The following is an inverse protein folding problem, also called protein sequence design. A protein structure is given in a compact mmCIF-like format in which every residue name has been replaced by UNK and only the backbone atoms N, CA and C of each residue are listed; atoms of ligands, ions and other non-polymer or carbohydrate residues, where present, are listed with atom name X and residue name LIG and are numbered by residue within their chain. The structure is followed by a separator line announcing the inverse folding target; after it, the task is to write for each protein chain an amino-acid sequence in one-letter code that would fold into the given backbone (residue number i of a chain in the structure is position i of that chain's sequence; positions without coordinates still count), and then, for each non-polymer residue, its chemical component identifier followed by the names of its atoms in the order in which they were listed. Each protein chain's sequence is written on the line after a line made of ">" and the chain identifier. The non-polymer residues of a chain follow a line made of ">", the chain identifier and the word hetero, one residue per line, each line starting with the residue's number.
data_IF_281540523349
#
_entry.id   IF_281540523349
#
_cell.length_a   1.000
_cell.length_b   1.000
_cell.length_c   1.000
_cell.angle_alpha   90.00
_cell.angle_beta   90.00
_cell.angle_gamma   90.00
#
_symmetry.space_group_name_H-M   'P 1'
#
loop_
_entity.id
_entity.type
_entity.pdbx_description
1 polymer ?
#
# COMPACT_ATOMS: atom_id res chain seq x y z
N UNK A 1 -4.42 0.35 -17.25
CA UNK A 1 -4.75 0.30 -15.62
C UNK A 1 -5.17 2.03 -15.08
N UNK A 2 -5.96 1.88 -14.38
CA UNK A 2 -6.38 2.99 -13.60
C UNK A 2 -6.10 3.13 -12.17
N UNK A 3 -5.83 4.30 -11.26
CA UNK A 3 -5.63 4.51 -10.08
C UNK A 3 -6.33 5.54 -9.59
N UNK A 4 -7.21 5.18 -8.40
CA UNK A 4 -7.78 6.17 -7.74
C UNK A 4 -7.24 5.85 -5.67
N UNK A 5 -7.42 6.84 -5.27
CA UNK A 5 -6.62 6.83 -3.81
C UNK A 5 -8.05 6.71 -3.13
N UNK A 6 -8.14 6.11 -2.46
CA UNK A 6 -9.17 5.82 -1.51
C UNK A 6 -8.88 6.76 0.25
N UNK A 7 -7.76 7.03 0.17
CA UNK A 7 -7.72 8.12 1.46
C UNK A 7 -6.18 7.84 1.55
N UNK A 8 -5.29 8.95 2.35
CA UNK A 8 -3.48 8.84 2.50
C UNK A 8 -3.75 9.17 3.87
N UNK A 9 -2.77 8.86 4.43
CA UNK A 9 -1.94 9.45 6.29
C UNK A 9 -2.57 8.50 7.45
N UNK A 10 -2.13 8.91 8.39
CA UNK A 10 -2.31 8.20 9.69
C UNK A 10 -3.71 7.71 10.18
N UNK A 11 -4.67 7.96 9.98
CA UNK A 11 -6.14 7.63 10.20
C UNK A 11 -6.40 6.59 9.40
N UNK A 12 -5.80 5.97 7.72
CA UNK A 12 -6.01 5.31 7.09
C UNK A 12 -5.46 5.69 5.94
N UNK A 13 -4.97 4.38 5.31
CA UNK A 13 -4.83 4.56 3.69
C UNK A 13 -5.19 3.44 2.66
N UNK A 14 -5.69 3.58 1.32
CA UNK A 14 -6.19 2.88 0.99
C UNK A 14 -5.78 3.19 -0.86
N UNK A 15 -5.83 2.38 -1.82
CA UNK A 15 -5.72 2.82 -3.21
C UNK A 15 -6.19 1.71 -3.49
N UNK A 16 -6.95 2.23 -5.19
CA UNK A 16 -7.66 1.32 -6.08
C UNK A 16 -6.41 1.04 -7.34
N UNK A 17 -6.35 -0.06 -7.72
CA UNK A 17 -5.86 0.01 -9.02
C UNK A 17 -6.74 -1.40 -10.17
N UNK A 18 -6.74 -0.42 -11.13
CA UNK A 18 -8.10 -1.00 -11.92
C UNK A 18 -7.57 -1.37 -13.07
N UNK A 19 -7.62 -3.22 -13.35
CA UNK A 19 -7.40 -3.57 -14.98
C UNK A 19 -8.28 -4.10 -15.65
N UNK A 20 -7.96 -4.93 -16.43
CA UNK A 20 -9.27 -5.17 -17.23
C UNK A 20 -10.07 -6.27 -16.79
N UNK A 21 -9.58 -6.99 -15.49
CA UNK A 21 -10.26 -8.14 -14.60
C UNK A 21 -11.23 -7.57 -13.78
N UNK A 22 -10.79 -6.08 -12.80
CA UNK A 22 -12.21 -5.68 -11.88
C UNK A 22 -10.30 -4.45 -11.03
N UNK A 23 -11.10 -4.48 -10.12
CA UNK A 23 -10.28 -3.79 -8.63
C UNK A 23 -9.62 -4.65 -8.18
N UNK A 24 -8.48 -4.08 -7.83
CA UNK A 24 -7.28 -4.52 -6.24
C UNK A 24 -7.68 -3.68 -5.66
N UNK A 25 -7.57 -3.77 -4.33
CA UNK A 25 -7.71 -2.82 -3.30
C UNK A 25 -6.16 -3.00 -2.33
N UNK A 26 -4.98 -2.11 -2.36
CA UNK A 26 -3.74 -1.88 -1.78
C UNK A 26 -4.38 -1.14 -0.28
N UNK A 27 -4.37 -1.80 0.35
CA UNK A 27 -4.74 -1.29 2.17
C UNK A 27 -5.65 -1.28 2.76
N UNK A 28 -6.23 -1.21 3.31
CA UNK A 28 -7.53 -0.80 4.21
C UNK A 28 -7.44 -0.34 5.34
N UNK A 29 -7.41 0.65 6.34
CA UNK A 29 -6.82 1.43 6.76
C UNK A 29 -7.87 1.78 7.65
N UNK A 30 -9.22 2.25 6.95
CA UNK A 30 -10.49 2.67 7.15
C UNK A 30 -10.98 1.61 7.69
N UNK A 31 -12.49 1.96 8.65
CA UNK A 31 -13.39 0.81 9.10
C UNK A 31 -14.34 1.30 7.98
N UNK A 32 -15.03 -0.23 7.88
CA UNK A 32 -15.80 -0.34 6.93
C UNK A 32 -17.01 0.68 6.36
N UNK A 33 -17.42 0.77 7.39
CA UNK A 33 -19.04 2.26 7.06
C UNK A 33 -17.52 3.64 5.85
N UNK A 34 -16.49 3.87 6.88
CA UNK A 34 -15.91 4.84 5.98
C UNK A 34 -15.45 4.83 4.51
N UNK A 35 -14.99 3.15 4.65
CA UNK A 35 -14.79 2.83 3.39
C UNK A 35 -15.86 2.53 2.45
N UNK A 36 -16.78 2.92 2.97
CA UNK A 36 -18.04 2.48 1.54
C UNK A 36 -18.46 3.85 1.67
N UNK A 37 -18.18 4.99 2.26
CA UNK A 37 -18.33 6.42 1.95
C UNK A 37 -17.57 6.68 1.24
N UNK A 38 -16.11 6.45 0.92
CA UNK A 38 -15.05 7.11 0.35
C UNK A 38 -15.65 6.22 -1.14
N UNK A 39 -16.09 5.13 -1.01
CA UNK A 39 -16.12 4.42 -2.57
C UNK A 39 -17.03 5.11 -3.49
N UNK A 40 -18.40 5.63 -2.48
CA UNK A 40 -19.58 6.20 -3.50
C UNK A 40 -19.22 7.13 -4.11
N UNK A 41 -17.68 8.05 -3.33
CA UNK A 41 -17.56 9.07 -4.04
C UNK A 41 -16.53 9.07 -5.49
N UNK A 42 -16.30 7.97 -5.61
CA UNK A 42 -15.37 7.64 -6.86
C UNK A 42 -15.91 6.30 -7.93
N UNK A 43 -17.61 6.40 -7.65
CA UNK A 43 -17.99 5.44 -8.22
C UNK A 43 -17.76 3.99 -8.50
N UNK A 44 -17.10 3.53 -6.88
CA UNK A 44 -16.28 2.28 -7.14
C UNK A 44 -17.13 1.43 -6.31
N UNK A 45 -17.75 0.06 -6.77
CA UNK A 45 -18.38 -0.87 -6.06
C UNK A 45 -17.80 -1.89 -5.35
N UNK A 46 -18.45 -1.96 -4.12
CA UNK A 46 -17.56 -3.06 -3.17
C UNK A 46 -17.72 -4.70 -4.11
N UNK A 47 -18.42 -5.01 -4.94
CA UNK A 47 -18.73 -6.13 -5.76
C UNK A 47 -17.59 -6.05 -6.80
N UNK A 48 -17.23 -4.98 -7.42
CA UNK A 48 -15.68 -4.23 -8.30
C UNK A 48 -14.63 -4.70 -8.13
N UNK A 49 -14.17 -5.12 -6.71
CA UNK A 49 -12.76 -5.66 -5.75
C UNK A 49 -12.83 -6.96 -5.87
N UNK A 50 -11.77 -7.31 -6.40
CA UNK A 50 -11.39 -8.59 -6.77
C UNK A 50 -10.67 -9.31 -5.27
N UNK A 51 -9.65 -8.39 -4.85
CA UNK A 51 -8.66 -8.48 -3.67
C UNK A 51 -8.33 -7.53 -3.28
N UNK A 52 -7.57 -7.27 -1.65
CA UNK A 52 -7.11 -6.59 -0.86
C UNK A 52 -6.17 -7.44 -1.03
N UNK A 53 -4.74 -6.38 -0.81
CA UNK A 53 -3.36 -6.71 -0.46
C UNK A 53 -3.12 -5.67 0.44
N UNK A 54 -2.37 -6.35 1.18
CA UNK A 54 -1.99 -5.24 2.69
C UNK A 54 -0.50 -5.42 2.27
N UNK A 55 0.13 -3.86 2.32
CA UNK A 55 1.26 -4.01 2.29
C UNK A 55 2.30 -3.93 3.12
N UNK A 56 1.59 -4.07 4.75
CA UNK A 56 2.43 -4.16 5.99
C UNK A 56 1.25 -4.30 7.06
N UNK A 57 1.88 -4.56 8.63
CA UNK A 57 0.71 -4.64 9.95
C UNK A 57 0.15 -3.58 10.72
N UNK A 58 0.99 -2.08 9.93
CA UNK A 58 0.49 -1.03 10.43
C UNK A 58 -1.04 -0.59 10.17
N UNK A 59 -1.69 -0.12 11.61
CA UNK A 59 -3.23 0.23 12.05
C UNK A 59 -3.99 0.74 11.15
N UNK A 60 -2.94 1.85 10.50
CA UNK A 60 -3.70 2.63 9.14
C UNK A 60 -3.38 1.35 7.85
N UNK A 61 -2.96 0.34 7.73
CA UNK A 61 -3.02 0.11 6.74
C UNK A 61 -4.35 -1.25 6.75
N UNK A 62 -4.00 -1.69 7.74
CA UNK A 62 -5.12 -2.99 7.59
C UNK A 62 -5.92 -3.16 8.27
N UNK A 63 -6.38 -2.22 9.46
CA UNK A 63 -7.66 -2.02 9.96
C UNK A 63 -8.42 -2.28 10.07
N UNK A 64 -9.44 -2.15 8.81
CA UNK A 64 -10.77 -2.15 8.11
C UNK A 64 -10.47 -4.06 6.94
N UNK A 65 -8.98 -3.97 7.04
CA UNK A 65 -9.54 -5.36 5.56
C UNK A 65 -9.90 -6.51 6.14
N UNK A 66 -9.51 -6.79 7.42
CA UNK A 66 -10.67 -8.69 7.64
C UNK A 66 -12.18 -8.55 8.06
N UNK A 67 -12.92 -6.95 8.36
CA UNK A 67 -13.63 -6.80 8.29
C UNK A 67 -14.45 -6.47 7.22
N UNK A 68 -14.01 -5.40 6.07
CA UNK A 68 -14.49 -5.98 4.89
C UNK A 68 -14.17 -6.90 4.06
N UNK A 69 -13.17 -7.46 3.67
CA UNK A 69 -13.17 -8.87 3.33
C UNK A 69 -13.91 -9.89 3.83
N UNK A 70 -14.17 -10.43 4.95
CA UNK A 70 -15.47 -10.94 5.49
C UNK A 70 -16.94 -10.70 4.90
N UNK A 71 -17.07 -9.48 5.00
CA UNK A 71 -18.50 -8.57 4.35
C UNK A 71 -18.69 -8.97 2.80
N UNK A 72 -17.51 -8.55 1.98
CA UNK A 72 -17.71 -8.76 0.81
C UNK A 72 -17.16 -10.33 0.31
N UNK A 73 -16.49 -11.38 0.29
CA UNK A 73 -16.03 -12.16 0.54
C UNK A 73 -14.48 -12.35 -0.22
N UNK A 74 -13.99 -11.26 -0.20
CA UNK A 74 -12.23 -11.24 -0.91
C UNK A 74 -11.71 -11.71 0.31
N UNK A 75 -10.74 -12.33 -1.47
CA UNK A 75 -9.10 -12.90 -1.03
C UNK A 75 -8.42 -11.95 -0.41
N UNK A 76 -7.64 -12.21 0.82
CA UNK A 76 -6.51 -10.80 1.14
C UNK A 76 -5.21 -11.59 1.06
N UNK A 77 -4.16 -10.76 0.58
CA UNK A 77 -2.97 -10.81 -0.01
C UNK A 77 -2.04 -10.16 0.76
N UNK A 78 -0.78 -10.86 1.38
CA UNK A 78 0.29 -10.37 2.64
C UNK A 78 0.75 -11.34 3.09
N UNK A 79 2.55 -11.14 3.06
CA UNK A 79 3.69 -11.81 3.63
C UNK A 79 3.18 -12.31 4.46
N UNK A 80 4.09 -13.13 5.36
CA UNK A 80 4.05 -14.67 6.19
C UNK A 80 4.21 -13.31 7.85
N UNK A 81 5.25 -12.50 7.39
CA UNK A 81 5.89 -11.41 8.55
C UNK A 81 4.24 -10.66 8.86
N UNK A 82 3.64 -9.93 8.12
CA UNK A 82 2.58 -8.93 7.92
C UNK A 82 1.40 -9.78 8.78
N UNK A 83 1.35 -11.27 8.10
CA UNK A 83 0.10 -12.04 9.16
C UNK A 83 -0.16 -12.31 10.61
N UNK A 84 -1.11 -12.02 11.01
CA UNK A 84 -1.61 -12.16 12.29
C UNK A 84 -2.40 -13.01 12.49
N UNK A 85 -2.24 -14.34 13.04
CA UNK A 85 -4.14 -15.43 12.95
C UNK A 85 -4.90 -14.86 13.89
N UNK A 86 -4.67 -14.08 14.91
CA UNK A 86 -5.79 -13.29 15.90
C UNK A 86 -6.36 -12.47 14.72
N UNK A 87 -5.97 -11.34 13.98
CA UNK A 87 -6.33 -10.72 13.07
C UNK A 87 -7.21 -11.57 12.22
N UNK A 88 -7.02 -12.49 11.57
CA UNK A 88 -7.66 -13.07 10.24
C UNK A 88 -8.09 -14.48 10.89
N UNK A 89 -8.08 -14.74 11.06
CA UNK A 89 -9.14 -15.86 11.99
C UNK A 89 -10.44 -15.95 11.57
N UNK A 90 -11.22 -17.09 11.83
CA UNK A 90 -12.44 -17.02 11.49
C UNK A 90 -12.63 -17.07 9.57
N UNK A 91 -11.91 -18.17 8.97
CA UNK A 91 -12.77 -18.25 7.67
C UNK A 91 -11.89 -17.51 6.53
N UNK A 92 -11.55 -16.67 6.79
CA UNK A 92 -11.15 -15.77 5.85
C UNK A 92 -10.39 -16.29 4.75
N UNK A 93 -10.25 -16.01 3.46
CA UNK A 93 -9.40 -16.30 2.65
C UNK A 93 -8.29 -16.09 2.27
N UNK A 94 -7.10 -16.40 3.18
CA UNK A 94 -5.80 -15.42 3.25
C UNK A 94 -5.27 -15.93 2.69
N UNK A 95 -4.60 -15.76 1.59
CA UNK A 95 -3.29 -16.09 0.86
C UNK A 95 -2.05 -15.20 1.15
N UNK A 96 -1.15 -16.10 1.26
CA UNK A 96 0.51 -15.44 1.89
C UNK A 96 1.29 -15.55 0.70
N UNK A 97 1.76 -14.26 0.05
CA UNK A 97 2.67 -14.18 -0.48
C UNK A 97 4.05 -13.91 -0.29
N UNK A 98 5.20 -14.57 -1.18
CA UNK A 98 6.34 -14.50 -1.57
C UNK A 98 7.12 -12.71 -1.91
N UNK A 99 7.88 -12.38 -1.04
CA UNK A 99 8.73 -11.13 -1.46
C UNK A 99 9.21 -11.95 -3.06
N UNK A 100 9.45 -10.77 -3.92
CA UNK A 100 9.92 -10.57 -5.30
C UNK A 100 9.24 -11.81 -6.24
N UNK A 101 8.36 -12.47 -5.42
CA UNK A 101 7.75 -13.57 -6.69
C UNK A 101 6.45 -13.10 -7.23
N UNK A 102 6.15 -13.07 -8.47
CA UNK A 102 5.08 -12.43 -9.03
C UNK A 102 3.96 -13.62 -8.99
N UNK A 103 2.79 -13.02 -8.88
CA UNK A 103 1.51 -13.54 -8.75
C UNK A 103 0.35 -12.63 -9.56
N UNK A 104 -0.71 -13.39 -9.96
CA UNK A 104 -1.77 -12.25 -11.10
C UNK A 104 -3.16 -12.45 -10.00
N UNK A 105 -3.82 -11.51 -10.16
CA UNK A 105 -5.08 -10.60 -9.78
C UNK A 105 -5.61 -10.27 -10.52
N UNK A 106 -6.88 -9.96 -10.64
CA UNK A 106 -7.74 -9.58 -11.96
C UNK A 106 -7.24 -8.98 -12.85
N UNK A 107 -6.77 -9.95 -13.74
CA UNK A 107 -5.78 -9.81 -15.09
C UNK A 107 -4.58 -9.04 -14.98
N UNK A 108 -4.26 -8.46 -13.85
CA UNK A 108 -2.72 -8.30 -13.94
C UNK A 108 -2.06 -8.96 -13.16
N UNK A 109 -0.52 -8.40 -13.49
CA UNK A 109 0.86 -9.06 -12.94
C UNK A 109 0.96 -8.21 -11.41
N UNK A 110 1.45 -9.03 -10.41
CA UNK A 110 1.52 -7.89 -9.78
C UNK A 110 2.82 -8.61 -8.86
N UNK A 111 3.67 -7.81 -8.40
CA UNK A 111 5.15 -7.99 -8.16
C UNK A 111 5.05 -7.29 -6.81
N UNK A 112 5.42 -8.05 -5.62
CA UNK A 112 5.99 -7.84 -4.70
C UNK A 112 7.07 -7.39 -4.10
N UNK A 113 7.02 -5.93 -3.87
CA UNK A 113 8.41 -5.66 -3.81
C UNK A 113 9.11 -4.98 -2.24
N UNK A 114 10.33 -5.44 -1.66
CA UNK A 114 10.48 -5.57 -0.77
C UNK A 114 11.32 -4.44 -0.06
N UNK A 115 10.65 -3.69 0.85
CA UNK A 115 10.86 -1.54 0.84
C UNK A 115 11.95 -2.04 2.33
N UNK A 116 12.65 -0.87 3.07
CA UNK A 116 13.06 -0.50 4.41
C UNK A 116 11.82 0.20 4.69
N UNK A 117 11.33 -0.44 5.51
CA UNK A 117 10.38 0.10 6.51
C UNK A 117 10.01 -0.66 7.88
N UNK A 118 9.55 0.18 9.27
CA UNK A 118 9.52 -0.22 10.30
C UNK A 118 8.48 -1.24 10.65
N UNK A 119 8.46 -2.33 9.78
CA UNK A 119 7.26 -3.66 10.19
C UNK A 119 7.96 -4.63 9.63
N UNK A 120 7.69 -5.60 10.07
CA UNK A 120 8.32 -7.22 9.78
C UNK A 120 8.19 -7.78 8.89
N UNK A 121 7.52 -7.24 8.10
CA UNK A 121 7.82 -7.89 6.72
C UNK A 121 7.35 -7.13 5.35
N UNK A 122 7.28 -5.67 5.22
CA UNK A 122 6.83 -4.83 4.65
C UNK A 122 7.37 -5.30 3.00
N UNK A 123 6.35 -4.95 2.28
CA UNK A 123 6.15 -4.74 0.93
C UNK A 123 5.48 -3.63 0.68
N UNK A 124 5.82 -3.11 -0.98
CA UNK A 124 4.94 -2.49 -1.80
C UNK A 124 4.82 -3.42 -3.22
N UNK A 125 3.82 -2.27 -3.83
CA UNK A 125 3.70 -3.32 -5.17
C UNK A 125 4.03 -2.70 -6.43
N UNK A 126 4.14 -3.41 -7.63
CA UNK A 126 4.07 -2.76 -8.84
C UNK A 126 3.26 -4.00 -9.75
N UNK A 127 2.00 -3.58 -10.08
CA UNK A 127 1.33 -3.87 -11.28
C UNK A 127 1.61 -3.82 -13.20
N UNK A 128 1.32 -4.70 -13.70
CA UNK A 128 1.43 -5.04 -15.46
C UNK A 128 0.19 -4.93 -15.51
N UNK A 129 0.04 -5.03 -16.70
CA UNK A 129 -0.91 -5.38 -17.42
C UNK A 129 -1.03 -4.92 -18.72
N UNK A 130 -0.37 -5.86 -19.94
CA UNK A 130 0.43 -5.20 -21.44
C UNK A 130 1.49 -4.45 -20.88
N UNK A 131 1.14 -3.60 -21.74
CA UNK A 131 2.37 -2.42 -21.78
C UNK A 131 2.32 -1.61 -20.75
N UNK A 132 0.85 -1.50 -19.94
CA UNK A 132 1.26 -0.58 -18.94
C UNK A 132 1.32 -0.76 -18.03
N UNK A 133 2.35 -0.19 -17.06
CA UNK A 133 3.20 -0.43 -15.40
C UNK A 133 2.84 0.53 -14.70
N UNK A 134 2.16 -0.08 -14.03
CA UNK A 134 1.56 1.19 -11.94
C UNK A 134 2.77 1.11 -10.91
N UNK A 135 2.79 1.69 -10.35
CA UNK A 135 3.49 1.84 -8.77
C UNK A 135 2.87 2.01 -7.69
N UNK A 136 2.67 1.36 -6.52
CA UNK A 136 2.41 1.86 -5.16
C UNK A 136 3.55 1.99 -4.24
N UNK A 137 3.98 2.96 -3.72
CA UNK A 137 4.91 3.07 -2.59
C UNK A 137 4.59 4.15 -2.05
N UNK A 138 4.03 3.51 -0.74
CA UNK A 138 3.14 4.51 0.11
C UNK A 138 3.77 4.68 1.48
N UNK A 139 5.03 3.61 1.85
CA UNK A 139 5.47 3.93 3.27
C UNK A 139 7.26 3.14 2.76
N UNK A 140 7.98 3.76 2.78
CA UNK A 140 9.95 3.78 2.47
C UNK A 140 10.09 4.43 3.39
N UNK A 141 11.00 4.11 3.89
CA UNK A 141 12.21 4.38 4.79
C UNK A 141 13.60 5.49 3.71
N UNK A 142 13.80 4.97 3.08
CA UNK A 142 15.14 5.42 1.83
C UNK A 142 14.45 4.60 0.28
N UNK A 143 14.96 5.43 -0.43
CA UNK A 143 15.13 4.87 -1.90
C UNK A 143 16.62 3.77 -1.78
N UNK A 144 16.70 2.37 -2.06
CA UNK A 144 17.43 1.54 -2.62
C UNK A 144 17.15 1.32 -3.91
N UNK A 145 18.90 0.85 -4.38
CA UNK A 145 19.33 0.39 -5.54
C UNK A 145 17.99 -0.41 -6.27
N UNK A 146 17.58 -1.54 -5.10
CA UNK A 146 16.40 -2.40 -5.66
C UNK A 146 15.34 -2.02 -6.14
N UNK A 147 14.89 -0.98 -5.43
CA UNK A 147 13.75 -0.03 -5.36
C UNK A 147 13.78 0.80 -6.34
N UNK A 148 14.58 1.53 -6.70
CA UNK A 148 14.68 2.75 -7.57
C UNK A 148 14.43 1.27 -9.10
N UNK A 149 15.34 0.24 -9.36
CA UNK A 149 15.03 -0.76 -10.25
C UNK A 149 13.68 -0.72 -10.79
N UNK A 150 12.61 -1.74 -9.22
CA UNK A 150 11.25 -2.10 -9.21
C UNK A 150 10.73 -1.35 -9.80
N UNK A 151 10.90 0.24 -9.91
CA UNK A 151 9.95 1.21 -9.67
C UNK A 151 10.22 1.92 -11.12
N UNK A 152 11.55 1.74 -11.72
CA UNK A 152 11.43 2.22 -13.23
C UNK A 152 10.89 1.74 -14.23
N UNK A 153 10.31 2.87 -15.00
CA UNK A 153 9.60 2.50 -16.28
C UNK A 153 8.41 2.44 -16.03
N UNK A 154 7.44 2.54 -14.75
CA UNK A 154 6.38 3.39 -13.76
C UNK A 154 5.57 4.14 -14.86
N UNK A 155 4.87 3.80 -15.88
CA UNK A 155 3.85 4.96 -16.19
C UNK A 155 2.74 5.52 -15.63
N UNK A 156 2.60 5.66 -14.59
CA UNK A 156 1.94 6.07 -13.01
C UNK A 156 2.74 5.39 -11.51
N UNK A 157 2.31 6.40 -10.91
CA UNK A 157 3.32 6.11 -9.20
C UNK A 157 2.34 6.40 -8.47
N UNK A 158 1.89 6.44 -7.51
CA UNK A 158 1.49 6.25 -5.77
C UNK A 158 2.58 6.48 -5.06
N UNK A 159 3.36 7.57 -4.76
CA UNK A 159 4.50 7.96 -3.97
C UNK A 159 4.15 8.29 -3.26
N UNK A 160 4.71 8.02 -1.89
CA UNK A 160 4.50 9.23 -0.43
C UNK A 160 5.33 10.06 -0.81
N UNK A 161 4.98 11.29 -0.22
CA UNK A 161 5.77 12.37 -0.06
C UNK A 161 5.54 13.03 1.30
N UNK A 162 6.57 12.10 2.61
CA UNK A 162 5.81 12.40 3.85
C UNK A 162 5.79 13.60 4.73
N UNK A 163 6.73 14.33 4.67
CA UNK A 163 7.48 15.39 5.13
C UNK A 163 8.14 16.39 4.34
N UNK A 164 8.12 17.52 4.99
CA UNK A 164 9.30 18.82 4.70
C UNK A 164 10.41 18.68 5.72
N UNK A 165 11.77 18.24 5.87
CA UNK A 165 12.73 18.27 6.47
C UNK A 165 12.74 19.05 7.98
N UNK A 166 12.54 21.11 7.22
CA UNK A 166 12.29 21.46 8.06
C UNK A 166 10.93 21.97 9.00
N UNK A 167 9.89 21.60 8.30
CA UNK A 167 8.57 21.76 8.48
C UNK A 167 8.65 20.34 9.88
N UNK A 168 9.11 19.19 9.72
CA UNK A 168 9.28 18.24 10.67
C UNK A 168 9.91 18.28 11.98
N UNK A 169 11.04 18.92 11.81
CA UNK A 169 12.42 19.64 12.63
C UNK A 169 11.41 20.82 13.65
N UNK A 170 11.04 21.57 13.07
CA UNK A 170 10.32 23.11 13.73
C UNK A 170 8.73 22.35 14.60
N UNK A 171 8.41 21.38 13.54
CA UNK A 171 6.74 20.64 14.16
C UNK A 171 6.62 20.51 15.59
N UNK A 172 5.54 20.14 16.04
CA UNK A 172 5.03 20.01 17.75
C UNK A 172 5.51 18.78 18.20
N UNK A 173 5.89 17.65 16.78
CA UNK A 173 6.03 15.98 17.67
C UNK A 173 7.08 16.05 18.50
N UNK A 174 7.22 15.29 19.27
CA UNK A 174 8.05 14.43 20.05
C UNK A 174 9.17 13.76 19.69
N UNK A 175 10.26 14.10 20.18
CA UNK A 175 11.64 14.09 19.21
C UNK A 175 11.79 12.56 18.64
N UNK A 176 11.32 11.58 19.88
CA UNK A 176 11.52 10.02 18.84
C UNK A 176 10.33 10.10 18.05
N UNK A 177 9.22 10.53 17.97
CA UNK A 177 8.56 10.47 16.60
C UNK A 177 9.02 11.43 14.85
N UNK A 178 9.20 12.50 15.37
CA UNK A 178 10.69 13.04 14.57
C UNK A 178 11.55 12.18 14.05
N UNK A 179 12.88 11.46 14.67
CA UNK A 179 13.88 10.43 14.43
C UNK A 179 13.21 9.19 13.82
N UNK A 180 12.43 8.97 14.11
CA UNK A 180 11.56 7.23 13.75
C UNK A 180 11.03 8.17 12.35
N UNK A 181 10.50 9.01 11.91
CA UNK A 181 9.76 9.66 10.66
C UNK A 181 11.21 9.92 9.71
N UNK A 182 11.91 10.40 10.39
CA UNK A 182 13.14 10.67 9.32
C UNK A 182 14.26 9.84 9.59
N UNK A 183 13.70 8.65 10.16
CA UNK A 183 15.04 7.63 10.06
C UNK A 183 15.09 6.72 8.90
N UNK A 184 15.90 5.61 8.53
CA UNK A 184 16.43 4.89 7.79
C UNK A 184 14.96 3.79 7.20
N UNK A 185 14.48 3.58 8.08
CA UNK A 185 13.07 2.83 7.89
C UNK A 185 11.83 3.56 8.72
N UNK A 186 11.61 4.58 8.45
CA UNK A 186 10.66 5.49 8.53
C UNK A 186 9.79 5.92 7.64
N UNK A 187 10.04 7.22 7.07
CA UNK A 187 8.83 7.77 5.54
C UNK A 187 10.27 8.53 5.00
N UNK A 188 9.53 8.85 3.83
CA UNK A 188 10.59 10.05 2.41
C UNK A 188 10.08 10.97 3.05
N UNK A 189 11.26 12.12 3.01
CA UNK A 189 11.17 13.40 2.83
C UNK A 189 10.51 13.70 1.01
N UNK A 190 9.82 14.81 0.71
CA UNK A 190 9.44 15.41 -0.62
C UNK A 190 10.68 16.06 -1.24
N UNK A 191 11.86 15.28 -1.01
CA UNK A 191 13.18 16.07 -1.51
C UNK A 191 13.68 14.49 -1.95
N UNK A 192 13.33 13.46 -1.26
CA UNK A 192 13.49 12.24 -1.51
C UNK A 192 12.59 11.41 -2.75
N UNK A 193 11.63 11.90 -2.34
CA UNK A 193 10.53 11.51 -3.02
C UNK A 193 10.46 12.08 -4.97
N UNK A 194 10.76 13.49 -5.04
CA UNK A 194 11.18 14.05 -6.43
C UNK A 194 12.57 13.43 -6.56
N UNK A 195 13.73 12.96 -6.01
CA UNK A 195 14.44 12.35 -6.60
C UNK A 195 14.48 10.59 -7.20
N UNK A 196 13.56 10.50 -6.75
CA UNK A 196 12.81 8.80 -7.17
C UNK A 196 12.26 9.39 -8.49
N UNK A 197 11.67 10.77 -8.54
CA UNK A 197 11.06 10.97 -10.07
C UNK A 197 12.22 10.91 -10.99
N UNK A 198 13.33 12.10 -10.63
CA UNK A 198 14.21 12.32 -11.51
C UNK A 198 15.22 11.16 -12.02
N UNK A 199 15.16 9.97 -11.38
CA UNK A 199 16.44 9.08 -11.68
C UNK A 199 15.34 8.07 -12.61
#
# INVERSE_FOLDING_TARGET
>A
VRIASLGSGSKGNGTFVEGTGGVVLVDLGFGIKETLRRMATRSISPWDIKAILITHEHGDHIHGAAQFARKFHLPLYMTTGTFDLKRFEGGLDVRRITLEEPFAVAGMEIHPVTVPHDAKEPCQYVFSEGESRVGVLTDIGHITPHVANAYHACDALVLECNYDPEMLARGPYPRALKARVSGPLGHLSNEQAAGLLES
#
